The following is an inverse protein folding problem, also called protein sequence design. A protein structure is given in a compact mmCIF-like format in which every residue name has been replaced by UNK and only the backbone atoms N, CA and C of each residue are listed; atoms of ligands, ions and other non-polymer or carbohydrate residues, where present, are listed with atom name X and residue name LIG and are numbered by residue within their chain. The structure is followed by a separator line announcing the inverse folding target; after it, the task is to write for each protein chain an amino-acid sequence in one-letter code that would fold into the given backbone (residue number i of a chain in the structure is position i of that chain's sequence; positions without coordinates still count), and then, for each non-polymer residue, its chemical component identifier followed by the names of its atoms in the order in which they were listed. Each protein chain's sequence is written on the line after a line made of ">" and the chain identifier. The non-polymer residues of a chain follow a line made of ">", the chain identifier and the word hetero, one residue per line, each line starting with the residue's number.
data_IF_014036952702
#
_entry.id   IF_014036952702
#
_cell.length_a   1.000
_cell.length_b   1.000
_cell.length_c   1.000
_cell.angle_alpha   90.00
_cell.angle_beta   90.00
_cell.angle_gamma   90.00
#
_symmetry.space_group_name_H-M   'P 1'
#
loop_
_entity.id
_entity.type
_entity.pdbx_description
1 polymer ?
#
# COMPACT_ATOMS: atom_id res chain seq x y z
N UNK A 1 17.03 -18.22 2.64
CA UNK A 1 15.47 -18.89 2.59
C UNK A 1 14.43 -17.91 1.41
N UNK A 2 13.94 -19.10 1.15
CA UNK A 2 12.46 -19.08 0.34
C UNK A 2 11.41 -18.94 1.34
N UNK A 3 10.07 -17.78 1.46
CA UNK A 3 9.21 -18.18 2.06
C UNK A 3 7.97 -17.78 0.82
N UNK A 4 6.67 -18.26 0.81
CA UNK A 4 5.82 -17.83 0.72
C UNK A 4 4.35 -17.72 1.42
N UNK A 5 4.12 -16.77 1.32
CA UNK A 5 3.57 -16.46 2.67
C UNK A 5 2.28 -15.06 2.16
N UNK A 6 1.11 -14.89 3.15
CA UNK A 6 0.30 -14.35 3.04
C UNK A 6 0.63 -12.69 2.46
N UNK A 7 0.12 -12.01 1.27
CA UNK A 7 0.66 -11.02 0.70
C UNK A 7 0.51 -10.09 2.05
N UNK A 8 -0.89 -9.95 2.77
CA UNK A 8 -1.16 -9.28 4.07
C UNK A 8 0.59 -8.89 4.74
N UNK A 9 1.60 -9.33 4.77
CA UNK A 9 2.61 -9.12 5.56
C UNK A 9 3.28 -7.88 4.85
N UNK A 10 2.83 -7.28 3.82
CA UNK A 10 3.14 -6.04 3.11
C UNK A 10 2.32 -5.12 3.89
N UNK A 11 1.20 -4.80 4.39
CA UNK A 11 0.24 -4.11 4.82
C UNK A 11 -0.48 -3.93 5.96
N UNK A 12 -0.70 -5.02 6.04
CA UNK A 12 -1.54 -5.28 7.72
C UNK A 12 -0.37 -5.16 8.86
N UNK A 13 -1.20 -4.21 9.74
CA UNK A 13 -0.55 -3.38 11.08
C UNK A 13 -0.96 -4.56 12.02
N UNK A 14 -1.26 -6.09 12.04
CA UNK A 14 -0.82 -7.22 12.39
C UNK A 14 0.32 -7.94 12.52
N UNK A 15 1.11 -8.16 11.29
CA UNK A 15 2.22 -8.15 10.42
C UNK A 15 3.50 -7.12 11.38
N UNK A 16 3.36 -6.06 11.43
CA UNK A 16 3.91 -4.97 11.88
C UNK A 16 5.77 -5.60 12.28
N UNK A 17 5.33 -6.34 13.57
CA UNK A 17 6.67 -7.00 14.42
C UNK A 17 7.22 -8.06 13.34
N UNK A 18 6.29 -8.66 12.54
CA UNK A 18 6.91 -9.81 11.96
C UNK A 18 8.07 -9.05 10.73
N UNK A 19 7.53 -7.96 10.28
CA UNK A 19 8.11 -6.68 9.13
C UNK A 19 9.30 -6.36 9.91
N UNK A 20 9.44 -6.32 11.35
CA UNK A 20 10.74 -5.64 11.86
C UNK A 20 11.54 -6.82 12.19
N UNK A 21 10.83 -7.76 12.83
CA UNK A 21 12.15 -9.13 12.54
C UNK A 21 12.53 -9.69 11.59
N UNK A 22 12.12 -9.43 10.56
CA UNK A 22 12.54 -9.76 9.18
C UNK A 22 13.51 -8.87 8.84
N UNK A 23 13.56 -7.88 8.44
CA UNK A 23 14.49 -6.06 8.65
C UNK A 23 15.94 -6.71 9.49
N UNK A 24 15.40 -6.83 10.98
CA UNK A 24 16.22 -7.17 11.85
C UNK A 24 17.18 -8.67 11.83
N UNK A 25 16.65 -9.32 11.54
CA UNK A 25 16.93 -11.02 11.27
C UNK A 25 17.94 -11.30 10.00
N UNK A 26 17.51 -10.36 9.01
CA UNK A 26 18.48 -10.81 7.87
C UNK A 26 19.02 -9.45 7.10
N UNK A 27 19.79 -9.76 6.79
CA UNK A 27 20.84 -8.66 5.25
C UNK A 27 19.98 -8.06 4.46
N UNK A 28 19.64 -9.07 3.33
CA UNK A 28 18.30 -8.41 2.22
C UNK A 28 17.50 -8.93 2.18
N UNK A 29 16.16 -8.48 1.78
CA UNK A 29 15.31 -9.31 1.59
C UNK A 29 14.54 -8.79 -0.03
N UNK A 30 14.21 -10.04 0.11
CA UNK A 30 13.22 -9.68 -1.59
C UNK A 30 11.88 -9.87 -1.74
N UNK A 31 11.10 -9.42 -1.77
CA UNK A 31 9.25 -9.57 -1.78
C UNK A 31 8.83 -9.19 -3.10
N UNK A 32 8.03 -10.22 -3.50
CA UNK A 32 7.80 -10.22 -4.71
C UNK A 32 6.38 -10.61 -4.12
N UNK A 33 5.49 -9.73 -5.06
CA UNK A 33 3.53 -9.58 -4.48
C UNK A 33 2.65 -9.74 -5.77
N UNK A 34 1.99 -10.85 -5.45
CA UNK A 34 1.02 -11.42 -6.77
C UNK A 34 -0.49 -11.49 -6.65
N UNK A 35 -1.22 -10.89 -7.18
CA UNK A 35 -2.47 -10.66 -6.89
C UNK A 35 -2.97 -12.09 -7.23
N UNK A 36 -4.24 -12.75 -6.26
CA UNK A 36 -4.78 -13.36 -6.30
C UNK A 36 -6.00 -14.08 -7.84
N UNK A 37 -6.45 -12.72 -8.27
CA UNK A 37 -7.17 -12.71 -9.20
C UNK A 37 -6.65 -12.81 -10.93
N UNK A 38 -5.81 -11.89 -11.01
CA UNK A 38 -5.12 -11.31 -12.05
C UNK A 38 -3.95 -12.23 -12.13
N UNK A 39 -2.50 -12.46 -11.26
CA UNK A 39 -1.41 -13.20 -11.41
C UNK A 39 -1.64 -14.61 -10.27
N UNK A 40 -2.58 -15.55 -10.72
CA UNK A 40 -2.06 -16.61 -9.68
C UNK A 40 -0.71 -17.25 -9.56
N UNK A 41 -0.33 -17.43 -8.12
CA UNK A 41 0.58 -18.27 -8.87
C UNK A 41 0.22 -19.90 -8.26
N UNK A 42 -0.99 -19.62 -8.04
CA UNK A 42 -1.06 -21.27 -7.07
C UNK A 42 -2.62 -21.34 -7.60
N UNK A 43 -3.09 -22.44 -8.34
CA UNK A 43 -4.34 -22.57 -9.52
C UNK A 43 -5.49 -22.33 -8.40
N UNK A 44 -5.62 -22.95 -7.33
CA UNK A 44 -7.17 -22.70 -6.16
C UNK A 44 -6.92 -21.91 -5.49
N UNK A 45 -5.73 -20.75 -5.52
CA UNK A 45 -5.66 -19.59 -3.97
C UNK A 45 -6.74 -18.63 -4.08
N UNK A 46 -7.13 -18.53 -3.32
CA UNK A 46 -8.19 -17.41 -2.94
C UNK A 46 -7.37 -15.90 -2.48
N UNK A 47 -6.29 -16.24 -2.03
CA UNK A 47 -5.98 -15.03 -1.52
C UNK A 47 -4.41 -14.60 -2.49
N UNK A 48 -4.14 -13.18 -2.46
CA UNK A 48 -3.02 -12.66 -3.24
C UNK A 48 -1.93 -13.14 -2.01
N UNK A 49 -0.67 -13.72 -2.54
CA UNK A 49 0.58 -14.25 -1.36
C UNK A 49 1.98 -13.46 -2.24
N UNK A 50 2.73 -13.39 -1.58
CA UNK A 50 4.12 -12.73 -1.26
C UNK A 50 4.69 -13.83 -1.50
N UNK A 51 6.20 -13.89 -2.53
CA UNK A 51 7.25 -14.36 -2.16
C UNK A 51 8.38 -13.41 -1.71
N UNK A 52 8.64 -13.98 -0.68
CA UNK A 52 10.22 -13.31 0.46
C UNK A 52 11.06 -14.26 0.02
N UNK A 53 12.25 -13.76 -0.31
CA UNK A 53 13.95 -14.09 -0.53
C UNK A 53 14.78 -13.71 0.39
N UNK A 54 14.96 -14.01 1.36
CA UNK A 54 15.54 -13.59 2.61
C UNK A 54 17.18 -14.00 2.27
N UNK A 55 18.34 -13.07 2.17
CA UNK A 55 19.74 -13.09 2.78
C UNK A 55 20.39 -13.22 4.43
N UNK A 56 20.71 -14.13 4.43
CA UNK A 56 21.53 -14.18 5.56
C UNK A 56 22.48 -13.16 5.82
N UNK A 57 22.73 -12.49 7.01
CA UNK A 57 23.26 -10.94 7.29
C UNK A 57 25.12 -12.00 7.34
N UNK A 58 25.83 -11.03 6.76
CA UNK A 58 27.43 -11.26 6.58
C UNK A 58 28.17 -10.14 6.61
N UNK A 59 29.86 -10.01 6.59
CA UNK A 59 29.91 -8.33 6.60
C UNK A 59 30.14 -7.37 5.42
N UNK A 60 29.58 -8.18 4.52
CA UNK A 60 29.39 -6.98 2.79
C UNK A 60 27.94 -7.23 2.74
N UNK A 61 26.87 -7.33 3.65
CA UNK A 61 25.28 -7.14 3.85
C UNK A 61 25.16 -5.72 3.59
N UNK A 62 24.20 -5.63 2.54
CA UNK A 62 23.84 -3.85 2.80
C UNK A 62 22.51 -3.43 3.46
N UNK A 63 22.08 -4.55 4.14
CA UNK A 63 20.05 -4.71 4.96
C UNK A 63 19.72 -4.17 4.22
N UNK A 64 19.21 -4.42 3.35
CA UNK A 64 17.87 -3.86 2.22
C UNK A 64 17.10 -4.54 2.44
N UNK A 65 15.49 -3.88 2.15
CA UNK A 65 14.25 -4.24 1.83
C UNK A 65 14.36 -4.06 0.42
N UNK A 66 13.60 -4.91 -0.18
CA UNK A 66 13.74 -4.79 -1.94
C UNK A 66 12.24 -4.95 -2.03
N UNK A 67 11.60 -4.68 -3.06
CA UNK A 67 9.93 -5.08 -3.17
C UNK A 67 9.46 -4.74 -4.70
N UNK A 68 9.15 -5.51 -5.09
CA UNK A 68 8.50 -5.58 -6.57
C UNK A 68 7.16 -4.77 -6.41
N UNK A 69 6.42 -4.40 -7.68
CA UNK A 69 5.43 -3.51 -7.59
C UNK A 69 4.29 -5.13 -7.52
N UNK A 70 2.84 -4.70 -6.99
CA UNK A 70 2.06 -5.92 -7.28
C UNK A 70 1.46 -6.09 -8.73
N UNK A 71 1.74 -7.60 -8.90
CA UNK A 71 1.64 -8.21 -10.03
C UNK A 71 0.21 -8.95 -10.18
N UNK A 72 -0.63 -8.08 -11.31
CA UNK A 72 -1.90 -8.20 -11.83
C UNK A 72 -1.77 -9.47 -13.33
N UNK A 73 -0.42 -9.42 -13.70
CA UNK A 73 -0.58 -10.51 -14.87
C UNK A 73 0.62 -11.21 -14.33
N UNK A 74 0.86 -12.23 -15.33
CA UNK A 74 2.23 -12.77 -15.00
C UNK A 74 3.03 -12.43 -15.60
N UNK A 75 3.77 -11.80 -14.89
CA UNK A 75 5.03 -11.06 -15.15
C UNK A 75 6.30 -12.04 -16.04
N UNK A 76 7.24 -11.75 -17.22
CA UNK A 76 8.29 -12.50 -17.62
C UNK A 76 9.12 -12.05 -16.78
N UNK A 77 10.54 -13.07 -16.74
CA UNK A 77 11.58 -12.90 -15.99
C UNK A 77 12.05 -11.37 -16.05
N UNK A 78 12.03 -11.03 -16.93
CA UNK A 78 12.49 -10.02 -17.30
C UNK A 78 11.99 -8.24 -16.89
N UNK A 79 10.58 -8.68 -16.80
CA UNK A 79 9.59 -7.53 -16.08
C UNK A 79 9.63 -7.48 -14.29
N UNK A 80 10.31 -8.39 -13.89
CA UNK A 80 10.36 -8.67 -12.42
C UNK A 80 11.46 -7.59 -11.58
N UNK A 81 11.02 -6.56 -11.75
CA UNK A 81 11.46 -5.30 -11.01
C UNK A 81 11.35 -5.00 -9.47
N UNK A 82 12.48 -4.63 -9.15
CA UNK A 82 12.53 -4.49 -7.68
C UNK A 82 13.52 -3.26 -7.28
N UNK A 83 12.92 -2.60 -5.82
CA UNK A 83 13.32 -1.30 -5.80
C UNK A 83 14.06 -1.48 -4.43
N UNK A 84 14.98 -1.10 -3.82
CA UNK A 84 15.49 -0.50 -2.51
C UNK A 84 14.11 0.46 -1.76
N UNK A 85 13.40 0.08 -0.70
CA UNK A 85 12.15 0.59 -0.30
C UNK A 85 12.80 1.10 1.20
N UNK A 86 13.74 0.98 1.69
CA UNK A 86 13.92 0.86 3.41
C UNK A 86 13.71 2.95 3.51
N UNK A 87 13.79 3.39 2.94
CA UNK A 87 13.93 5.08 3.06
C UNK A 87 12.09 5.25 3.16
N UNK A 88 11.27 4.53 2.58
CA UNK A 88 9.71 4.49 2.82
C UNK A 88 9.20 3.85 3.85
N UNK A 89 9.78 2.41 4.64
CA UNK A 89 9.89 1.76 5.43
C UNK A 89 9.17 2.02 6.80
N UNK A 90 9.10 2.99 7.07
CA UNK A 90 9.86 3.70 8.69
C UNK A 90 9.37 5.37 8.47
N UNK A 91 8.27 6.00 7.99
CA UNK A 91 7.78 7.70 7.96
C UNK A 91 8.10 7.78 9.41
N UNK A 92 9.18 8.98 9.23
CA UNK A 92 9.46 9.58 10.92
C UNK A 92 8.73 9.74 11.81
N UNK A 93 8.67 9.64 12.92
CA UNK A 93 7.91 9.37 14.63
C UNK A 93 6.44 10.68 13.59
N UNK A 94 5.83 10.03 12.89
CA UNK A 94 4.24 10.71 12.51
C UNK A 94 3.24 9.41 13.30
N UNK A 95 3.03 10.22 14.83
CA UNK A 95 1.49 9.27 15.14
C UNK A 95 0.39 8.79 14.43
N UNK A 96 0.17 9.23 12.95
CA UNK A 96 -0.62 8.95 11.96
C UNK A 96 -0.11 7.51 10.97
N UNK A 97 1.10 6.57 11.31
CA UNK A 97 1.82 6.22 10.39
C UNK A 97 2.47 5.12 11.69
N UNK A 98 1.62 4.86 12.46
CA UNK A 98 1.84 3.41 12.87
C UNK A 98 2.32 1.92 12.19
N UNK A 99 1.62 2.01 11.14
CA UNK A 99 1.80 0.67 10.66
C UNK A 99 3.31 0.50 9.66
N UNK A 100 3.94 -0.08 10.25
CA UNK A 100 5.06 -0.13 8.70
C UNK A 100 5.01 -1.04 7.67
N UNK A 101 4.27 -0.41 6.92
CA UNK A 101 3.92 -1.12 5.46
C UNK A 101 5.36 -1.10 4.57
N UNK A 102 4.95 -1.97 4.13
CA UNK A 102 6.00 -2.29 2.60
C UNK A 102 5.44 -1.74 1.50
N UNK A 103 6.03 -0.87 0.88
CA UNK A 103 5.61 -0.41 -0.32
C UNK A 103 5.98 -0.46 -1.55
N UNK A 104 5.05 -1.16 -1.93
CA UNK A 104 5.42 -2.03 -3.39
C UNK A 104 5.38 -1.41 -5.03
N UNK A 105 7.21 -1.04 -4.24
CA UNK A 105 7.25 0.24 -5.29
C UNK A 105 7.78 -0.95 -6.74
N UNK A 106 9.14 -1.44 -6.69
CA UNK A 106 9.24 -2.14 -8.22
C UNK A 106 10.01 -1.25 -9.00
N UNK A 107 9.50 -0.39 -9.52
CA UNK A 107 9.91 0.66 -10.83
C UNK A 107 10.72 2.34 -10.09
N UNK A 108 11.52 2.15 -10.47
CA UNK A 108 12.42 4.04 -9.84
C UNK A 108 11.05 4.98 -9.76
N UNK A 109 10.41 5.29 -11.29
CA UNK A 109 9.32 6.05 -11.07
C UNK A 109 8.19 5.89 -10.17
N UNK A 110 7.92 4.98 -9.65
CA UNK A 110 7.17 4.99 -8.20
C UNK A 110 7.65 5.88 -6.98
N UNK A 111 9.06 5.62 -6.91
CA UNK A 111 10.27 6.13 -6.42
C UNK A 111 10.71 7.85 -6.15
N UNK A 112 10.30 7.97 -7.51
CA UNK A 112 10.45 9.50 -7.67
C UNK A 112 9.06 10.12 -7.31
N UNK A 113 7.65 9.57 -7.65
CA UNK A 113 6.67 9.86 -7.41
C UNK A 113 6.61 9.77 -6.07
N UNK A 114 6.98 9.27 -4.83
CA UNK A 114 6.73 8.82 -3.10
C UNK A 114 8.08 9.86 -3.21
N UNK A 115 8.67 9.97 -3.52
CA UNK A 115 9.84 11.22 -2.90
C UNK A 115 8.73 12.92 -2.97
N UNK A 116 8.52 12.78 -3.72
CA UNK A 116 7.41 13.88 -4.20
C UNK A 116 6.51 14.19 -3.22
N UNK A 117 5.59 13.19 -2.96
CA UNK A 117 4.30 13.03 -2.32
C UNK A 117 4.87 12.60 -0.84
N UNK A 118 6.00 12.10 -0.47
CA UNK A 118 6.34 12.32 0.83
C UNK A 118 7.22 13.60 1.47
N UNK A 119 7.61 14.77 0.57
CA UNK A 119 8.43 16.21 0.59
C UNK A 119 7.46 16.73 1.25
N UNK A 120 5.84 16.85 1.15
CA UNK A 120 4.83 17.48 1.78
C UNK A 120 4.80 17.00 3.33
N UNK A 121 4.74 17.65 3.79
CA UNK A 121 4.21 17.49 5.27
C UNK A 121 2.93 17.53 5.58
N UNK A 122 2.02 18.30 4.76
CA UNK A 122 0.75 17.75 4.26
C UNK A 122 -0.06 16.85 4.55
N UNK A 123 -1.06 16.29 5.46
CA UNK A 123 -1.56 14.90 5.29
C UNK A 123 -2.76 15.22 5.47
N UNK A 124 -3.86 14.51 4.43
CA UNK A 124 -5.30 14.05 4.67
C UNK A 124 -6.09 13.95 5.53
N UNK A 125 -5.00 13.87 6.51
CA UNK A 125 -5.61 13.21 7.78
C UNK A 125 -5.82 15.10 8.47
N UNK A 126 -5.28 16.08 8.19
CA UNK A 126 -5.82 17.37 8.69
C UNK A 126 -6.95 17.96 8.79
N UNK A 127 -7.69 17.05 7.57
CA UNK A 127 -8.69 17.90 6.74
C UNK A 127 -9.83 16.96 7.23
N UNK A 128 -9.93 16.45 7.86
CA UNK A 128 -10.37 15.12 8.29
C UNK A 128 -11.33 15.50 9.58
N UNK A 129 -12.88 15.40 9.99
CA UNK A 129 -13.26 16.08 10.95
C UNK A 129 -13.92 15.10 11.71
N UNK A 130 -14.88 15.31 12.70
CA UNK A 130 -15.58 14.24 13.13
C UNK A 130 -17.21 14.68 13.17
N UNK A 131 -17.33 15.65 12.86
CA UNK A 131 -18.66 16.72 12.49
C UNK A 131 -18.32 17.84 10.86
N UNK A 132 -18.80 17.53 10.31
CA UNK A 132 -18.60 18.82 9.02
C UNK A 132 -19.54 18.57 7.82
N UNK A 133 -18.85 18.71 6.66
CA UNK A 133 -19.13 18.16 5.70
C UNK A 133 -18.94 16.78 5.50
N UNK A 134 -19.39 15.88 4.72
CA UNK A 134 -19.33 14.87 4.10
C UNK A 134 -19.09 14.11 2.80
N UNK A 135 -18.05 13.35 2.58
CA UNK A 135 -17.82 12.96 1.08
C UNK A 135 -18.65 11.44 1.50
N UNK A 136 -19.09 10.69 0.77
CA UNK A 136 -19.58 8.98 0.04
C UNK A 136 -18.21 8.79 -0.27
N UNK A 137 -17.43 7.56 0.37
CA UNK A 137 -16.54 7.09 -0.35
C UNK A 137 -16.78 4.80 -0.42
N UNK A 138 -16.46 4.55 -1.65
CA UNK A 138 -17.08 3.44 -1.62
C UNK A 138 -15.27 2.56 -1.07
N UNK A 139 -15.96 1.91 -0.20
CA UNK A 139 -14.77 1.23 0.64
C UNK A 139 -14.21 -0.25 0.55
N UNK A 140 -14.96 -1.23 -0.62
CA UNK A 140 -14.66 -2.18 -1.06
C UNK A 140 -14.64 -2.22 -2.85
N UNK A 141 -14.27 -3.02 -3.38
CA UNK A 141 -14.66 -2.91 -4.84
C UNK A 141 -13.79 -3.30 -5.68
N UNK A 142 -12.57 -4.27 -5.53
CA UNK A 142 -11.85 -4.52 -6.69
C UNK A 142 -11.47 -3.74 -7.81
N UNK A 143 -10.61 -3.05 -7.13
CA UNK A 143 -9.67 -2.11 -8.21
C UNK A 143 -10.28 -0.54 -8.33
N UNK A 144 -11.68 -0.48 -7.86
CA UNK A 144 -12.57 1.06 -8.14
C UNK A 144 -12.87 1.70 -7.01
N UNK A 145 -12.42 2.76 -6.65
CA UNK A 145 -12.41 3.27 -5.33
C UNK A 145 -12.67 4.95 -6.35
N UNK A 146 -14.26 5.00 -5.43
CA UNK A 146 -14.94 6.12 -6.05
C UNK A 146 -15.09 7.10 -4.54
N UNK A 147 -14.64 8.23 -4.73
CA UNK A 147 -15.34 9.34 -3.76
C UNK A 147 -16.72 10.19 -4.45
N UNK A 148 -17.73 10.70 -3.34
CA UNK A 148 -18.89 11.16 -4.18
C UNK A 148 -19.16 12.12 -2.81
N UNK A 149 -19.49 13.69 -3.73
CA UNK A 149 -20.18 14.71 -2.74
C UNK A 149 -21.49 14.10 -2.04
N UNK A 150 -22.26 13.36 -3.14
CA UNK A 150 -23.53 12.96 -2.41
C UNK A 150 -23.57 11.07 -2.39
N UNK A 151 -24.31 10.52 -1.30
CA UNK A 151 -24.36 9.81 -1.22
C UNK A 151 -24.96 8.52 -3.12
N UNK A 152 -24.77 7.78 -3.49
CA UNK A 152 -24.43 7.69 -5.09
C UNK A 152 -25.87 6.84 -4.77
N UNK A 153 -25.61 5.92 -3.96
CA UNK A 153 -26.91 4.27 -3.60
C UNK A 153 -26.96 3.97 -2.50
N UNK A 154 -27.87 3.51 -1.86
CA UNK A 154 -27.78 2.76 -0.57
C UNK A 154 -26.86 1.10 -0.77
N UNK A 155 -25.66 0.85 0.05
CA UNK A 155 -24.82 0.23 0.32
C UNK A 155 -23.63 -0.05 1.42
N UNK A 156 -23.52 -1.39 2.10
CA UNK A 156 -22.60 -1.59 3.14
C UNK A 156 -21.28 -0.86 2.72
N UNK A 157 -20.88 -0.96 1.28
CA UNK A 157 -19.26 -0.73 0.59
C UNK A 157 -19.53 0.85 0.36
N UNK A 158 -20.61 1.38 0.46
CA UNK A 158 -20.53 3.24 0.38
C UNK A 158 -20.28 3.71 2.20
N UNK A 159 -19.41 3.93 2.52
CA UNK A 159 -19.11 5.00 4.06
C UNK A 159 -19.19 6.44 3.82
N UNK A 160 -19.69 7.32 5.11
CA UNK A 160 -19.28 8.18 5.00
C UNK A 160 -17.62 8.78 5.36
N UNK A 161 -17.16 9.73 4.82
CA UNK A 161 -16.01 10.01 5.54
C UNK A 161 -16.67 11.91 5.77
N UNK A 162 -16.26 12.36 7.30
CA UNK A 162 -16.18 13.43 7.38
C UNK A 162 -15.05 14.38 7.02
N UNK A 163 -15.15 15.48 6.37
CA UNK A 163 -14.20 16.62 6.37
C UNK A 163 -14.71 17.93 6.74
N UNK A 164 -13.79 18.58 6.80
CA UNK A 164 -14.11 20.26 6.87
C UNK A 164 -14.65 20.72 5.82
N UNK A 165 -16.00 21.68 5.50
CA UNK A 165 -16.70 21.48 4.56
C UNK A 165 -15.79 22.30 3.35
N UNK A 166 -14.87 23.12 3.44
CA UNK A 166 -14.33 24.28 2.23
C UNK A 166 -13.30 22.80 1.62
N UNK A 167 -12.84 22.01 1.89
CA UNK A 167 -12.29 20.68 1.21
C UNK A 167 -13.25 19.57 0.32
N UNK A 168 -14.20 19.43 0.80
CA UNK A 168 -15.23 18.59 -0.06
C UNK A 168 -15.07 18.36 -1.43
N UNK A 169 -14.63 19.85 -2.00
CA UNK A 169 -14.44 19.22 -3.21
C UNK A 169 -13.29 19.17 -3.46
N UNK A 170 -12.16 19.24 -3.18
CA UNK A 170 -10.67 18.77 -2.99
C UNK A 170 -11.00 17.91 -3.28
N UNK A 171 -11.28 17.07 -1.76
CA UNK A 171 -10.99 15.56 -1.58
C UNK A 171 -11.57 14.57 -2.30
N UNK A 172 -12.94 14.99 -2.96
CA UNK A 172 -13.41 13.99 -3.54
C UNK A 172 -12.73 14.03 -5.11
N UNK A 173 -12.40 15.18 -5.47
CA UNK A 173 -11.16 15.22 -6.81
C UNK A 173 -10.12 14.15 -6.07
N UNK A 174 -9.48 14.55 -5.54
CA UNK A 174 -8.30 13.65 -4.87
C UNK A 174 -8.31 12.35 -4.96
N UNK A 175 -9.14 12.10 -4.27
CA UNK A 175 -9.90 10.47 -3.86
C UNK A 175 -10.09 9.51 -4.82
N UNK A 176 -10.28 10.68 -6.39
CA UNK A 176 -10.95 10.24 -7.69
C UNK A 176 -9.38 10.08 -8.99
N UNK A 177 -8.82 10.49 -8.27
CA UNK A 177 -7.58 10.68 -9.20
C UNK A 177 -6.57 9.53 -9.01
N UNK A 178 -5.75 9.49 -10.09
CA UNK A 178 -4.98 8.28 -10.57
C UNK A 178 -3.59 8.29 -9.53
N UNK A 179 -3.42 9.52 -8.90
CA UNK A 179 -2.42 9.28 -7.89
C UNK A 179 -2.65 9.36 -6.25
N UNK A 180 -4.01 8.98 -5.75
CA UNK A 180 -4.51 8.44 -5.34
C UNK A 180 -4.69 6.90 -5.53
N UNK A 181 -4.99 6.34 -6.38
CA UNK A 181 -5.11 5.15 -6.44
C UNK A 181 -3.63 4.27 -6.88
N UNK A 182 -2.63 5.61 -7.33
CA UNK A 182 -0.93 5.02 -6.74
C UNK A 182 -1.08 4.89 -5.18
N UNK A 183 -0.73 5.65 -4.72
CA UNK A 183 -1.01 5.51 -3.43
C UNK A 183 -1.60 4.44 -2.69
N UNK A 184 -2.98 4.00 -2.96
CA UNK A 184 -3.43 3.11 -2.13
C UNK A 184 -2.75 1.71 -2.92
N UNK A 185 -2.39 1.38 -4.33
CA UNK A 185 -2.02 0.47 -4.77
C UNK A 185 -0.57 0.16 -3.99
N UNK A 186 0.25 1.31 -3.33
CA UNK A 186 1.80 0.93 -3.00
C UNK A 186 1.65 0.80 -1.85
N UNK A 187 0.56 1.56 -0.73
CA UNK A 187 0.62 0.66 0.02
C UNK A 187 -0.59 -0.15 1.27
N UNK A 188 -1.66 -0.21 0.47
CA UNK A 188 -2.91 -0.94 0.69
C UNK A 188 -2.98 -2.30 0.00
N UNK A 189 -4.23 -2.86 0.40
CA UNK A 189 -4.35 -4.27 0.01
C UNK A 189 -5.03 -4.34 -1.44
N UNK A 190 -4.90 -2.88 -2.01
CA UNK A 190 -5.32 -2.54 -3.57
C UNK A 190 -7.11 -3.18 -3.58
N UNK A 191 -7.77 -3.78 -2.70
CA UNK A 191 -9.00 -3.78 -2.60
C UNK A 191 -10.11 -3.03 -1.75
N UNK A 192 -9.48 -2.80 -0.43
CA UNK A 192 -10.39 -2.13 0.67
C UNK A 192 -9.47 -0.56 1.11
N UNK A 193 -10.50 0.27 0.91
CA UNK A 193 -9.84 1.29 1.61
C UNK A 193 -10.20 1.55 3.10
N UNK A 194 -9.19 0.93 3.79
CA UNK A 194 -9.51 1.05 5.09
C UNK A 194 -9.35 2.63 5.73
N UNK A 195 -9.91 3.22 6.83
CA UNK A 195 -9.74 4.40 7.11
C UNK A 195 -8.87 4.67 7.98
N UNK A 196 -7.92 3.31 8.26
CA UNK A 196 -6.72 3.29 8.51
C UNK A 196 -5.09 4.15 8.33
#
# INVERSE_FOLDING_TARGET
>A
LIFIINYAITFSKIFSKSRELIAEGFADNYIYTFDRDKCKIFQHATQSVSIMKCFNKNSFSKNGIYTSRMFRESPSIYEIKVSNCNKYLFPKKSSYYESHRLPKIGENINKVILDKLLFYNNHVVSILSKSGGKIWIRTSGNYWYNAFDKKPYNSTEISPLFVEKDFIDFLTVLMNSSLFYFWLRIYGDGRHMNKD
#
